data_IF_471253548765
#
_entry.id   IF_471253548765
#
_cell.length_a   1.000
_cell.length_b   1.000
_cell.length_c   1.000
_cell.angle_alpha   90.00
_cell.angle_beta   90.00
_cell.angle_gamma   90.00
#
_symmetry.space_group_name_H-M   'P 1'
#
loop_
_entity.id
_entity.type
_entity.pdbx_description
1 polymer ?
#
# COMPACT_ATOMS: atom_id res chain seq x y z
N UNK A 1 -19.88 -15.60 -4.99
CA UNK A 1 -19.32 -15.04 -6.05
C UNK A 1 -18.16 -14.03 -5.29
N UNK A 2 -16.96 -13.76 -6.07
CA UNK A 2 -16.02 -12.71 -5.61
C UNK A 2 -16.60 -11.21 -5.64
N UNK A 3 -16.42 -10.48 -4.21
CA UNK A 3 -17.14 -9.05 -4.24
C UNK A 3 -15.94 -8.07 -3.86
N UNK A 4 -15.00 -8.59 -3.52
CA UNK A 4 -13.80 -7.43 -2.91
C UNK A 4 -12.56 -7.94 -3.46
N UNK A 5 -11.93 -6.52 -3.42
CA UNK A 5 -10.22 -7.45 -3.37
C UNK A 5 -9.58 -7.77 -2.56
N UNK A 6 -10.26 -7.96 -0.85
CA UNK A 6 -9.77 -8.50 -0.08
C UNK A 6 -9.86 -9.66 0.19
N UNK A 7 -11.21 -10.75 -0.66
CA UNK A 7 -11.59 -11.83 -1.06
C UNK A 7 -10.58 -12.58 -1.87
N UNK A 8 -10.40 -11.84 -3.01
CA UNK A 8 -9.05 -12.32 -3.97
C UNK A 8 -7.98 -12.41 -3.37
N UNK A 9 -7.11 -11.43 -2.33
CA UNK A 9 -6.14 -11.64 -1.48
C UNK A 9 -6.12 -12.74 -0.85
N UNK A 10 -7.41 -13.14 0.28
CA UNK A 10 -7.15 -14.14 0.96
C UNK A 10 -7.51 -15.36 0.60
N UNK A 11 -8.22 -15.63 -0.86
CA UNK A 11 -7.89 -16.73 -1.15
C UNK A 11 -7.00 -17.57 -1.96
N UNK A 12 -6.50 -15.96 -2.49
CA UNK A 12 -5.49 -16.71 -3.97
C UNK A 12 -3.78 -17.05 -3.05
N UNK A 13 -3.59 -17.02 -1.44
CA UNK A 13 -3.05 -17.44 -0.86
C UNK A 13 -2.72 -17.66 0.29
N UNK A 14 -2.57 -18.94 1.14
CA UNK A 14 -2.91 -18.97 2.69
C UNK A 14 -2.09 -17.76 3.67
N UNK A 15 -0.88 -16.87 3.55
CA UNK A 15 -0.51 -16.46 3.90
C UNK A 15 -0.99 -14.74 3.66
N UNK A 16 -2.47 -14.75 3.04
CA UNK A 16 -3.30 -13.42 2.41
C UNK A 16 -1.74 -12.69 1.49
N UNK A 17 -1.97 -12.54 -0.01
CA UNK A 17 -1.58 -11.84 -1.03
C UNK A 17 -0.88 -10.07 -0.33
N UNK A 18 0.28 -9.84 -0.39
CA UNK A 18 1.14 -8.77 0.07
C UNK A 18 0.26 -7.78 -0.27
N UNK A 19 -0.43 -7.81 -1.95
CA UNK A 19 -1.44 -6.65 -2.34
C UNK A 19 -2.09 -6.90 -2.89
N UNK A 20 -2.96 -6.12 -3.80
CA UNK A 20 -3.74 -6.39 -5.31
C UNK A 20 -2.65 -5.99 -6.27
N UNK A 21 -1.68 -5.47 -6.38
CA UNK A 21 -0.97 -5.00 -7.19
C UNK A 21 -0.08 -6.26 -7.52
N UNK A 22 -0.44 -7.18 -8.30
CA UNK A 22 0.51 -8.22 -9.14
C UNK A 22 0.19 -8.10 -10.64
N UNK A 23 1.33 -9.33 -11.13
CA UNK A 23 1.27 -9.66 -12.17
C UNK A 23 1.15 -11.27 -12.44
N UNK A 24 0.38 -11.92 -13.18
CA UNK A 24 0.44 -13.21 -13.27
C UNK A 24 1.25 -14.07 -14.31
N UNK A 25 2.13 -14.60 -14.34
CA UNK A 25 3.00 -15.12 -15.47
C UNK A 25 2.64 -16.95 -15.52
N UNK A 26 2.56 -17.31 -16.64
CA UNK A 26 2.41 -19.28 -16.55
C UNK A 26 3.25 -19.35 -16.71
N UNK A 27 3.82 -20.48 -15.84
CA UNK A 27 4.75 -21.24 -16.19
C UNK A 27 5.48 -22.57 -17.22
N UNK A 28 6.16 -23.09 -17.78
CA UNK A 28 6.37 -24.12 -18.56
C UNK A 28 5.86 -25.62 -18.01
N UNK A 29 5.47 -25.71 -16.86
CA UNK A 29 4.37 -26.67 -15.82
C UNK A 29 3.29 -26.60 -15.90
N UNK A 30 2.75 -25.21 -16.66
CA UNK A 30 1.52 -25.30 -16.53
C UNK A 30 0.55 -24.63 -15.06
N UNK A 31 1.85 -24.05 -14.61
CA UNK A 31 1.31 -23.03 -12.91
C UNK A 31 1.14 -21.81 -13.10
N UNK A 32 0.56 -21.09 -12.22
CA UNK A 32 0.72 -19.50 -12.20
C UNK A 32 1.15 -19.05 -11.16
N UNK A 33 2.20 -18.51 -11.77
CA UNK A 33 3.25 -17.18 -10.41
C UNK A 33 2.48 -15.90 -10.54
N UNK A 34 2.13 -15.83 -9.87
CA UNK A 34 2.07 -14.26 -8.87
C UNK A 34 2.92 -13.52 -8.72
N UNK A 35 3.28 -12.66 -9.29
CA UNK A 35 4.73 -11.90 -9.12
C UNK A 35 3.60 -10.15 -8.78
N UNK A 36 3.76 -10.06 -7.07
CA UNK A 36 3.34 -8.90 -6.31
C UNK A 36 4.34 -8.00 -6.44
N UNK A 37 3.63 -6.52 -6.36
CA UNK A 37 4.43 -5.29 -5.64
C UNK A 37 4.06 -4.58 -4.85
N UNK A 38 4.56 -3.75 -3.73
CA UNK A 38 4.11 -3.40 -2.38
C UNK A 38 3.33 -4.16 -1.54
N UNK A 39 2.68 -3.37 -0.48
CA UNK A 39 2.22 -4.62 1.16
C UNK A 39 1.28 -3.17 1.40
N UNK A 40 0.16 -3.64 1.68
CA UNK A 40 -1.42 -2.87 2.07
C UNK A 40 -2.20 -3.07 0.62
N UNK A 41 -3.55 -1.74 1.40
CA UNK A 41 -4.03 -1.49 -0.28
C UNK A 41 -3.97 -0.49 -1.10
N UNK A 42 -3.05 0.27 -0.50
CA UNK A 42 -2.30 1.37 -1.37
C UNK A 42 -3.17 2.45 -1.29
N UNK A 43 -3.80 3.07 -0.22
CA UNK A 43 -4.55 4.19 -0.14
C UNK A 43 -3.88 4.90 1.12
N UNK A 44 -3.78 6.24 0.99
CA UNK A 44 -3.36 7.10 1.83
C UNK A 44 -1.99 7.63 1.96
N UNK A 45 -1.07 6.82 3.16
CA UNK A 45 0.75 7.01 3.66
C UNK A 45 1.05 5.94 3.13
N UNK A 46 2.20 5.85 2.48
CA UNK A 46 2.92 4.84 2.54
C UNK A 46 3.63 5.07 3.43
N UNK A 47 3.89 4.06 4.43
CA UNK A 47 4.69 4.63 5.37
C UNK A 47 6.55 3.91 4.87
N UNK A 48 6.84 3.25 4.37
CA UNK A 48 8.30 3.45 3.83
C UNK A 48 8.50 4.50 2.81
N UNK A 49 7.20 5.19 1.94
CA UNK A 49 7.84 6.29 1.01
C UNK A 49 7.68 7.50 2.38
N UNK A 50 7.01 7.62 3.23
CA UNK A 50 6.92 8.65 4.22
C UNK A 50 8.07 8.35 5.29
N UNK A 51 9.23 7.45 5.05
CA UNK A 51 10.35 7.40 5.94
C UNK A 51 11.23 7.95 4.97
N UNK A 52 11.51 7.54 3.44
CA UNK A 52 12.06 8.01 2.97
C UNK A 52 12.46 9.34 2.33
N UNK A 53 11.11 9.88 2.44
CA UNK A 53 10.92 11.82 2.52
C UNK A 53 11.38 12.48 3.91
N UNK A 54 11.37 11.77 4.82
CA UNK A 54 11.54 12.05 6.24
C UNK A 54 13.02 11.81 6.15
N UNK A 55 13.63 11.06 5.76
CA UNK A 55 15.27 10.87 5.70
C UNK A 55 15.89 11.60 4.82
N UNK A 56 15.16 12.01 3.91
CA UNK A 56 15.10 13.46 2.78
C UNK A 56 15.04 14.79 3.30
N UNK A 57 15.30 14.90 4.57
CA UNK A 57 14.70 15.96 5.05
C UNK A 57 13.21 16.82 4.84
N UNK A 58 12.92 15.88 4.22
CA UNK A 58 10.98 16.39 4.65
C UNK A 58 10.54 16.79 6.06
N UNK A 59 10.05 17.90 5.80
CA UNK A 59 8.37 18.14 6.79
C UNK A 59 7.84 16.83 6.99
N UNK A 60 7.30 16.66 8.06
CA UNK A 60 6.21 15.95 8.66
C UNK A 60 4.77 16.18 7.90
N UNK A 61 4.90 17.89 8.27
CA UNK A 61 3.83 18.56 7.49
C UNK A 61 4.01 18.79 5.46
N UNK A 62 5.20 18.39 5.33
CA UNK A 62 4.88 18.41 3.46
C UNK A 62 4.80 16.70 3.07
N UNK A 63 5.44 15.91 3.92
CA UNK A 63 4.61 14.41 3.87
C UNK A 63 3.57 14.11 3.58
N UNK A 64 2.80 14.68 4.98
CA UNK A 64 1.47 14.38 5.01
C UNK A 64 0.28 15.09 3.68
N UNK A 65 0.96 16.14 3.80
CA UNK A 65 0.94 16.98 2.47
C UNK A 65 0.86 16.33 0.94
N UNK A 66 1.97 15.50 0.96
CA UNK A 66 1.89 14.70 -0.40
C UNK A 66 0.76 13.76 -0.13
N UNK A 67 1.03 13.08 0.74
CA UNK A 67 -0.22 11.56 0.95
C UNK A 67 -1.96 11.92 1.22
N UNK A 68 -2.42 13.48 1.28
CA UNK A 68 -3.32 14.10 2.12
C UNK A 68 -3.31 15.70 1.81
N UNK A 69 -3.05 15.70 0.09
CA UNK A 69 -2.72 17.29 -0.19
C UNK A 69 -4.15 17.89 -0.08
N UNK A 70 -5.42 17.79 0.21
CA UNK A 70 -6.73 18.34 0.54
C UNK A 70 -6.72 18.43 2.46
N UNK A 71 -5.89 17.62 2.76
CA UNK A 71 -6.20 17.92 4.43
C UNK A 71 -5.46 19.24 5.17
N UNK A 72 -5.92 19.27 6.44
CA UNK A 72 -5.18 20.55 6.87
C UNK A 72 -4.82 19.80 8.24
N UNK A 73 -3.38 20.09 9.22
CA UNK A 73 -3.22 19.81 10.17
C UNK A 73 -3.44 20.56 11.16
N UNK A 74 -3.97 20.21 12.26
CA UNK A 74 -4.90 20.98 13.72
C UNK A 74 -4.51 20.83 14.75
N UNK A 75 -3.96 21.97 15.28
CA UNK A 75 -3.49 21.07 16.94
C UNK A 75 -4.80 21.21 17.41
N UNK A 76 -5.38 20.21 18.53
CA UNK A 76 -6.83 19.76 19.37
C UNK A 76 -6.20 20.40 20.24
N UNK A 77 -5.10 20.67 21.37
CA UNK A 77 -4.68 20.78 22.44
C UNK A 77 -3.57 21.84 22.45
N UNK A 78 -4.07 22.52 23.40
CA UNK A 78 -2.89 23.71 23.48
C UNK A 78 -2.31 23.04 24.96
N UNK A 79 -0.82 23.21 24.94
CA UNK A 79 0.07 22.83 26.38
C UNK A 79 -0.31 24.34 27.06
#
# INVERSE_FOLDING_TARGET
AIHTEYEIRNIMSPSFLFSSAFSVKKNENGNFNLIGKGWGHGVGLCQIGALGRALNGQSTENILNHYYPVSKLKRIYSS
#
